data_IF_597395263112
#
_entry.id   IF_597395263112
#
_cell.length_a   1.000
_cell.length_b   1.000
_cell.length_c   1.000
_cell.angle_alpha   90.00
_cell.angle_beta   90.00
_cell.angle_gamma   90.00
#
_symmetry.space_group_name_H-M   'P 1'
#
loop_
_entity.id
_entity.type
_entity.pdbx_description
1 polymer ?
#
# COMPACT_ATOMS: atom_id res chain seq x y z
N UNK A 1 2.44 -4.31 3.83
CA UNK A 1 1.51 -4.37 2.82
C UNK A 1 0.33 -4.12 3.77
N UNK A 2 -0.86 -3.01 3.26
CA UNK A 2 -1.76 -2.55 3.36
C UNK A 2 -2.83 -2.67 2.36
N UNK A 3 -3.45 -4.10 2.68
CA UNK A 3 -5.01 -4.50 1.66
C UNK A 3 -5.69 -5.51 2.57
N UNK A 4 -6.94 -5.45 2.45
CA UNK A 4 -8.23 -5.96 2.89
C UNK A 4 -8.66 -7.25 1.95
N UNK A 5 -8.35 -7.28 0.88
CA UNK A 5 -9.01 -8.66 -0.15
C UNK A 5 -7.64 -9.82 0.60
N UNK A 6 -8.28 -10.64 1.06
CA UNK A 6 -7.23 -11.84 1.04
C UNK A 6 -6.85 -12.75 0.00
N UNK A 7 -7.48 -12.59 -0.78
CA UNK A 7 -6.81 -13.49 -2.36
C UNK A 7 -5.65 -12.55 -2.69
N UNK A 8 -5.32 -11.10 -2.68
CA UNK A 8 -4.53 -10.52 -3.15
C UNK A 8 -3.20 -10.68 -2.06
N UNK A 9 -3.68 -10.58 -0.41
CA UNK A 9 -2.75 -10.80 0.32
C UNK A 9 -2.04 -12.05 -0.11
N UNK A 10 -2.27 -13.15 -0.14
CA UNK A 10 -1.90 -14.52 -0.40
C UNK A 10 -1.09 -14.64 -1.59
N UNK A 11 -1.59 -13.67 -2.44
CA UNK A 11 -1.06 -13.48 -3.90
C UNK A 11 0.34 -12.63 -3.84
N UNK A 12 0.27 -11.77 -2.81
CA UNK A 12 1.64 -10.77 -2.57
C UNK A 12 2.52 -11.56 -1.54
N UNK A 13 1.95 -12.08 -0.85
CA UNK A 13 3.15 -12.83 0.02
C UNK A 13 3.23 -14.12 -0.24
N UNK A 14 3.44 -14.62 -1.63
CA UNK A 14 4.02 -15.72 -2.82
C UNK A 14 4.75 -14.87 -3.09
N UNK A 15 4.55 -13.89 -4.04
CA UNK A 15 5.51 -13.24 -4.50
C UNK A 15 6.21 -12.37 -4.05
N UNK A 16 6.51 -12.08 -2.73
CA UNK A 16 7.90 -11.67 -1.98
C UNK A 16 8.46 -12.93 -0.75
N UNK A 17 8.25 -13.89 -1.08
CA UNK A 17 9.06 -14.90 -0.18
C UNK A 17 10.84 -14.64 0.48
N UNK A 18 11.20 -13.88 -0.02
CA UNK A 18 12.35 -13.67 0.00
C UNK A 18 12.48 -12.34 1.23
N UNK A 19 11.25 -12.02 1.50
CA UNK A 19 10.95 -11.23 2.42
C UNK A 19 10.18 -11.53 3.79
N UNK A 20 10.16 -10.47 4.54
CA UNK A 20 8.96 -11.26 6.37
C UNK A 20 8.30 -9.96 5.38
N UNK A 21 7.05 -10.19 5.03
CA UNK A 21 5.65 -9.72 4.71
C UNK A 21 4.85 -9.63 5.76
N UNK A 22 4.61 -8.34 6.21
CA UNK A 22 3.61 -7.84 7.22
C UNK A 22 2.22 -7.74 6.49
N UNK A 23 1.06 -7.68 6.82
CA UNK A 23 -0.05 -7.69 6.72
C UNK A 23 -0.71 -6.70 7.92
N UNK A 24 -1.48 -5.79 6.91
CA UNK A 24 -2.57 -4.93 7.79
C UNK A 24 -3.61 -5.08 6.56
N UNK A 25 -4.55 -4.77 7.42
CA UNK A 25 -5.99 -4.60 6.29
C UNK A 25 -6.74 -3.14 6.80
N UNK A 26 -6.49 -2.31 7.36
CA UNK A 26 -7.08 -0.74 7.45
C UNK A 26 -5.95 -0.16 8.02
N UNK A 27 -6.66 1.11 8.72
CA UNK A 27 -5.10 2.43 8.75
C UNK A 27 -5.01 1.93 10.04
N UNK A 28 -5.72 1.47 10.59
CA UNK A 28 -5.11 1.35 12.83
C UNK A 28 -4.32 0.21 12.64
N UNK A 29 -4.40 -0.86 12.01
CA UNK A 29 -3.64 -2.06 11.87
C UNK A 29 -2.22 -1.52 11.07
N UNK A 30 -2.20 -0.75 10.23
CA UNK A 30 -1.48 -0.44 9.14
C UNK A 30 -0.36 0.30 10.12
N UNK A 31 -0.74 1.42 11.09
CA UNK A 31 0.19 2.38 11.25
C UNK A 31 0.71 1.35 12.64
N UNK A 32 -0.18 1.07 13.45
CA UNK A 32 0.49 0.13 14.54
C UNK A 32 1.67 -1.07 14.09
N UNK A 33 1.63 -1.57 13.17
CA UNK A 33 2.31 -2.39 12.06
C UNK A 33 3.74 -1.20 11.70
N UNK A 34 3.47 -0.40 11.71
CA UNK A 34 4.71 0.48 10.94
C UNK A 34 4.94 1.10 11.99
N UNK A 35 4.33 1.47 13.65
CA UNK A 35 5.31 1.94 14.86
C UNK A 35 6.32 0.68 15.24
N UNK A 36 5.40 -0.53 14.76
CA UNK A 36 5.63 -1.96 15.64
C UNK A 36 7.40 -2.07 15.20
N UNK A 37 7.13 -2.00 13.51
CA UNK A 37 8.57 -2.87 12.64
C UNK A 37 8.59 -1.70 11.77
N UNK A 38 8.86 -0.80 11.93
CA UNK A 38 9.22 0.56 10.83
C UNK A 38 9.62 -0.57 9.33
N UNK A 39 9.24 -1.00 8.79
CA UNK A 39 9.71 -1.39 7.26
C UNK A 39 9.63 -0.50 6.23
N UNK A 40 11.16 -0.63 5.97
CA UNK A 40 11.12 0.08 4.53
C UNK A 40 10.70 0.51 3.07
N UNK A 41 9.41 -0.63 3.01
CA UNK A 41 8.70 0.06 2.02
C UNK A 41 7.55 -0.84 2.07
N UNK A 42 6.43 -0.04 1.97
CA UNK A 42 5.16 -0.69 2.27
C UNK A 42 4.36 -0.53 0.91
N UNK A 43 3.51 -1.48 0.53
CA UNK A 43 2.53 -1.61 -0.52
C UNK A 43 1.02 -1.26 0.47
N UNK A 44 0.53 -0.58 -0.57
CA UNK A 44 -0.57 0.00 0.00
C UNK A 44 -2.01 -0.08 -1.20
N UNK A 45 -2.94 -0.68 -0.84
CA UNK A 45 -4.04 -0.01 -1.53
C UNK A 45 -4.57 0.66 -0.98
N UNK A 46 -5.57 1.65 -1.92
CA UNK A 46 -6.17 3.08 -1.80
C UNK A 46 -7.69 2.49 -0.89
N UNK A 47 -8.41 1.43 -1.56
CA UNK A 47 -10.21 1.18 -1.54
C UNK A 47 -9.82 0.23 0.05
N UNK A 48 -9.65 0.87 1.05
CA UNK A 48 -9.74 0.39 2.46
C UNK A 48 -10.91 0.54 3.67
N UNK A 49 -10.94 -0.14 4.15
CA UNK A 49 -11.96 0.47 5.02
C UNK A 49 -11.75 1.41 6.43
N UNK A 50 -13.48 1.94 6.71
CA UNK A 50 -14.49 1.79 6.13
C UNK A 50 -14.77 2.35 4.56
N UNK A 51 -13.85 2.76 3.90
CA UNK A 51 -14.58 3.26 2.67
C UNK A 51 -13.77 2.53 1.28
N UNK A 52 -14.06 1.14 1.27
CA UNK A 52 -13.44 0.20 0.38
C UNK A 52 -13.62 0.79 -1.17
N UNK A 53 -14.67 1.55 -1.23
CA UNK A 53 -15.13 1.33 -2.87
C UNK A 53 -14.51 3.07 -3.13
N UNK A 54 -13.86 4.09 -2.25
CA UNK A 54 -13.67 4.95 -2.53
C UNK A 54 -12.05 4.90 -1.54
N UNK A 55 -11.23 6.45 -1.94
CA UNK A 55 -10.10 6.14 -1.61
C UNK A 55 -9.59 7.25 -0.39
N UNK A 56 -10.63 7.96 0.00
CA UNK A 56 -10.85 8.89 1.40
C UNK A 56 -9.84 8.02 2.45
N UNK A 57 -10.31 6.82 3.02
CA UNK A 57 -9.17 6.08 4.11
C UNK A 57 -7.41 5.81 3.67
N UNK A 58 -7.47 5.24 2.23
CA UNK A 58 -6.17 4.36 1.62
C UNK A 58 -5.17 6.24 1.75
N UNK A 59 -5.56 7.01 1.32
CA UNK A 59 -5.36 8.61 1.33
C UNK A 59 -4.90 9.08 2.58
N UNK A 60 -5.82 8.61 3.55
CA UNK A 60 -5.35 9.47 5.21
C UNK A 60 -4.21 8.65 5.65
N UNK A 61 -4.18 7.20 5.19
CA UNK A 61 -3.24 5.98 5.56
C UNK A 61 -2.15 6.62 4.89
N UNK A 62 -1.90 6.69 3.88
CA UNK A 62 -0.80 7.10 2.99
C UNK A 62 0.04 8.26 3.85
N UNK A 63 -1.14 9.50 3.97
CA UNK A 63 -0.24 11.09 5.04
C UNK A 63 0.32 10.57 6.27
N UNK A 64 -0.35 9.70 6.81
CA UNK A 64 -0.37 9.12 8.70
C UNK A 64 1.20 8.77 8.51
N UNK A 65 1.18 7.42 7.07
CA UNK A 65 2.02 6.73 7.48
C UNK A 65 4.10 7.69 7.07
N UNK A 66 3.15 8.98 6.10
CA UNK A 66 4.50 9.22 5.56
C UNK A 66 4.89 10.35 7.09
N UNK A 67 3.51 10.49 8.01
CA UNK A 67 3.96 11.64 8.43
C UNK A 67 4.80 11.14 9.78
N UNK A 68 4.50 9.71 10.10
CA UNK A 68 5.31 8.88 10.84
C UNK A 68 6.84 8.93 10.98
N UNK A 69 6.93 8.38 9.53
CA UNK A 69 8.06 7.94 9.39
C UNK A 69 8.05 8.20 7.52
N UNK A 70 8.91 9.30 7.41
CA UNK A 70 9.23 10.13 6.01
C UNK A 70 9.65 9.74 5.13
N UNK A 71 11.05 8.29 5.50
CA UNK A 71 11.81 7.74 4.57
C UNK A 71 11.22 6.58 4.28
N UNK A 72 9.72 6.22 4.50
CA UNK A 72 9.31 5.42 4.42
C UNK A 72 8.95 5.17 2.70
N UNK A 73 9.49 4.05 2.06
CA UNK A 73 8.86 3.76 0.49
C UNK A 73 7.49 3.68 0.36
N UNK A 74 6.57 4.29 0.28
CA UNK A 74 5.34 4.01 -0.08
C UNK A 74 4.85 3.54 -1.74
N UNK A 75 4.52 2.31 -1.95
CA UNK A 75 4.26 1.86 -2.95
C UNK A 75 2.90 2.11 -3.25
N UNK A 76 1.47 2.69 -3.94
CA UNK A 76 0.58 2.74 -3.91
C UNK A 76 -0.29 1.85 -5.11
N UNK A 77 -0.66 1.02 -4.42
CA UNK A 77 -1.43 -0.15 -5.67
C UNK A 77 -3.24 0.19 -5.74
N UNK A 78 -3.38 0.49 -7.42
CA UNK A 78 -4.60 1.35 -7.32
C UNK A 78 -5.61 0.45 -8.38
N UNK A 79 -6.70 0.70 -8.44
CA UNK A 79 -7.78 0.06 -9.04
C UNK A 79 -7.91 0.31 -10.89
N UNK A 80 -7.77 -0.15 -11.43
CA UNK A 80 -8.30 -0.04 -12.74
C UNK A 80 -8.88 1.86 -12.84
N UNK A 81 -8.18 2.53 -13.73
CA UNK A 81 -9.15 4.32 -14.01
C UNK A 81 -8.88 5.02 -12.79
N UNK A 82 -8.06 4.43 -12.14
CA UNK A 82 -7.70 5.32 -10.74
C UNK A 82 -6.65 6.30 -10.42
N UNK A 83 -6.29 6.72 -11.93
CA UNK A 83 -4.73 7.11 -12.70
C UNK A 83 -4.46 8.76 -11.94
N UNK A 84 -6.06 9.28 -12.11
CA UNK A 84 -5.78 10.51 -10.78
C UNK A 84 -5.78 10.41 -9.52
N UNK A 85 -6.04 9.57 -8.81
CA UNK A 85 -5.72 8.93 -7.75
C UNK A 85 -4.12 8.63 -7.19
N UNK A 86 -3.84 8.20 -8.46
CA UNK A 86 -2.04 7.70 -8.28
C UNK A 86 -1.59 9.10 -8.17
N UNK A 87 -1.70 10.06 -9.22
CA UNK A 87 -0.65 11.13 -9.09
C UNK A 87 -1.05 12.20 -8.16
N UNK A 88 -2.33 11.96 -7.15
CA UNK A 88 -2.61 12.64 -5.65
C UNK A 88 -1.75 11.97 -4.96
N UNK A 89 -1.61 10.81 -5.23
CA UNK A 89 -1.03 10.20 -3.81
C UNK A 89 0.82 10.22 -4.18
N UNK A 90 1.25 10.54 -5.50
CA UNK A 90 2.51 10.95 -5.56
C UNK A 90 2.86 11.63 -5.55
N UNK A 91 2.06 12.89 -5.45
CA UNK A 91 1.85 14.51 -4.87
C UNK A 91 2.06 14.95 -3.71
N UNK A 92 1.20 13.48 -2.70
CA UNK A 92 1.32 13.64 -1.02
C UNK A 92 2.98 12.88 -1.29
N UNK A 93 3.64 12.18 -1.45
CA UNK A 93 4.59 11.62 -0.91
C UNK A 93 5.07 9.75 -1.04
N UNK A 94 4.06 9.63 -2.09
CA UNK A 94 3.96 8.37 -2.29
C UNK A 94 4.99 8.63 -3.43
N UNK A 95 5.97 6.91 -2.78
CA UNK A 95 7.34 6.71 -3.88
C UNK A 95 6.64 6.44 -4.99
N UNK A 96 6.01 5.55 -5.63
CA UNK A 96 5.50 4.96 -6.95
C UNK A 96 4.00 4.60 -7.17
N UNK A 97 3.43 4.25 -7.92
CA UNK A 97 2.17 3.52 -7.84
C UNK A 97 1.90 2.21 -8.67
N UNK A 98 1.37 1.73 -8.63
CA UNK A 98 0.99 0.20 -9.35
C UNK A 98 -0.54 0.08 -9.82
N UNK A 99 -0.36 0.03 -10.93
CA UNK A 99 -2.33 -0.21 -11.09
C UNK A 99 -2.44 -1.84 -11.47
N UNK A 100 -3.87 -2.17 -10.95
CA UNK A 100 -3.83 -3.49 -10.74
C UNK A 100 -4.85 -4.00 -12.01
N UNK A 101 -4.47 -5.10 -12.68
CA UNK A 101 -4.27 -6.37 -12.01
C UNK A 101 -2.79 -7.21 -11.47
N UNK A 102 -2.50 -7.12 -10.30
CA UNK A 102 -1.15 -7.64 -10.03
C UNK A 102 -0.44 -8.19 -10.96
N UNK A 103 0.85 -7.53 -11.30
CA UNK A 103 1.56 -8.57 -12.16
C UNK A 103 2.89 -8.37 -11.35
N UNK A 104 2.86 -9.54 -10.90
CA UNK A 104 3.90 -9.68 -9.96
C UNK A 104 5.39 -9.76 -10.11
N UNK A 105 5.62 -10.44 -11.46
CA UNK A 105 7.10 -10.05 -12.08
C UNK A 105 7.66 -7.98 -11.95
N UNK A 106 6.51 -7.67 -12.34
CA UNK A 106 6.52 -5.82 -12.50
C UNK A 106 6.51 -5.30 -11.12
N UNK A 107 5.58 -5.79 -10.38
CA UNK A 107 6.13 -5.34 -9.17
C UNK A 107 6.96 -5.49 -8.07
N UNK A 108 7.79 -6.84 -8.83
CA UNK A 108 9.19 -7.41 -7.72
C UNK A 108 10.12 -6.35 -8.12
N UNK A 109 10.02 -5.67 -9.73
CA UNK A 109 10.91 -4.56 -10.49
C UNK A 109 10.95 -3.42 -9.32
N UNK A 110 9.64 -2.63 -9.25
CA UNK A 110 9.41 -1.73 -8.42
C UNK A 110 10.13 -2.00 -6.87
N UNK A 111 9.56 -2.88 -6.20
CA UNK A 111 10.09 -3.10 -5.10
C UNK A 111 11.42 -3.48 -4.95
#
# INVERSE_FOLDING_TARGET
MVEDDPGLQSQLKWCFTDYEVLVAEDRASALAQLRRHEPPVVLQDLGLPPDAEGVSEGMATLEEILALVPATKVIVVTGHGDQQNAVRAVAIGAYDFYQKPVDTDTLQLIV
#
